data_IF_044568183563
#
_entry.id   IF_044568183563
#
_cell.length_a   1.000
_cell.length_b   1.000
_cell.length_c   1.000
_cell.angle_alpha   90.00
_cell.angle_beta   90.00
_cell.angle_gamma   90.00
#
_symmetry.space_group_name_H-M   'P 1'
#
loop_
_entity.id
_entity.type
_entity.pdbx_description
1 polymer ?
#
# COMPACT_ATOMS: atom_id res chain seq x y z
N UNK A 1 9.99 -42.42 38.33
CA UNK A 1 9.18 -43.30 38.68
C UNK A 1 7.92 -42.64 39.56
N UNK A 2 6.81 -41.92 38.47
CA UNK A 2 6.01 -43.33 37.92
C UNK A 2 5.30 -44.39 38.98
N UNK A 3 4.07 -43.72 39.60
CA UNK A 3 3.02 -44.41 40.17
C UNK A 3 1.46 -43.79 39.89
N UNK A 4 0.88 -44.10 39.72
CA UNK A 4 -0.24 -43.97 39.22
C UNK A 4 -1.32 -44.56 38.06
N UNK A 5 -1.05 -45.49 37.82
CA UNK A 5 -2.03 -46.61 36.71
C UNK A 5 -3.24 -47.15 36.52
N UNK A 6 -4.08 -47.08 35.77
CA UNK A 6 -5.28 -47.63 36.06
C UNK A 6 -6.34 -46.98 36.30
N UNK A 7 -7.35 -47.14 35.30
CA UNK A 7 -8.14 -48.80 34.26
C UNK A 7 -9.57 -48.30 33.72
N UNK A 8 -9.33 -48.06 32.27
CA UNK A 8 -11.05 -49.08 31.76
C UNK A 8 -12.44 -48.72 31.98
N UNK A 9 -12.79 -48.54 30.46
CA UNK A 9 -14.18 -48.81 30.16
C UNK A 9 -15.53 -48.12 30.23
N UNK A 10 -16.08 -47.40 29.87
CA UNK A 10 -17.14 -47.98 28.71
C UNK A 10 -17.32 -47.23 27.71
N UNK A 11 -16.99 -47.54 25.84
CA UNK A 11 -17.79 -48.26 24.87
C UNK A 11 -19.37 -48.04 25.41
N UNK A 12 -19.75 -47.66 24.31
CA UNK A 12 -21.71 -47.16 24.13
C UNK A 12 -21.38 -47.66 22.17
N UNK A 13 -21.63 -48.56 21.88
CA UNK A 13 -21.57 -48.90 20.68
C UNK A 13 -23.46 -48.69 20.13
N UNK A 14 -23.98 -47.88 19.33
CA UNK A 14 -25.25 -47.43 18.63
C UNK A 14 -25.34 -47.58 17.46
N UNK A 15 -25.15 -48.99 16.85
CA UNK A 15 -25.49 -49.16 15.31
C UNK A 15 -26.76 -48.97 14.97
N UNK A 16 -26.92 -47.92 13.93
CA UNK A 16 -28.42 -48.30 13.36
C UNK A 16 -28.17 -46.88 12.30
N UNK A 17 -27.87 -47.07 10.92
CA UNK A 17 -29.17 -47.87 10.23
C UNK A 17 -30.47 -46.34 9.68
N UNK A 18 -29.44 -45.44 9.02
CA UNK A 18 -30.57 -45.08 7.82
C UNK A 18 -30.04 -44.59 6.68
N UNK A 19 -30.53 -45.14 5.46
CA UNK A 19 -29.93 -44.71 3.99
C UNK A 19 -30.82 -43.45 4.00
N UNK A 20 -30.18 -41.80 4.20
CA UNK A 20 -30.79 -40.87 3.33
C UNK A 20 -30.35 -41.03 2.40
N UNK A 21 -30.61 -41.37 1.16
CA UNK A 21 -30.56 -40.53 -0.68
C UNK A 21 -31.87 -39.80 -0.90
N UNK A 22 -30.71 -38.13 -0.47
CA UNK A 22 -31.72 -37.18 -0.63
C UNK A 22 -30.10 -36.27 -1.60
N UNK A 23 -30.83 -36.40 -3.20
CA UNK A 23 -31.32 -35.19 -4.43
C UNK A 23 -29.66 -34.31 -3.87
N UNK A 24 -29.07 -34.58 -4.76
CA UNK A 24 -28.22 -33.56 -5.59
C UNK A 24 -29.53 -32.67 -6.37
N UNK A 25 -29.32 -31.43 -5.61
CA UNK A 25 -30.21 -30.25 -5.92
C UNK A 25 -29.28 -29.78 -6.92
N UNK A 26 -29.62 -29.47 -8.39
CA UNK A 26 -28.96 -28.96 -9.68
C UNK A 26 -28.93 -27.32 -9.15
N UNK A 27 -27.16 -27.07 -8.81
CA UNK A 27 -26.85 -25.66 -8.84
C UNK A 27 -27.25 -25.20 -10.11
N UNK A 28 -28.10 -24.19 -10.63
CA UNK A 28 -28.24 -23.71 -11.38
C UNK A 28 -27.05 -22.58 -11.90
N UNK A 29 -26.31 -22.65 -12.85
CA UNK A 29 -24.89 -21.61 -13.01
C UNK A 29 -26.14 -20.10 -13.76
N UNK A 30 -26.22 -19.22 -12.40
CA UNK A 30 -26.72 -17.95 -12.79
C UNK A 30 -25.66 -17.24 -13.29
N UNK A 31 -25.19 -17.36 -14.66
CA UNK A 31 -24.30 -16.33 -15.18
C UNK A 31 -24.10 -14.87 -14.41
N UNK A 32 -23.84 -14.58 -13.45
CA UNK A 32 -23.11 -13.69 -12.76
C UNK A 32 -22.00 -12.68 -13.95
N UNK A 33 -22.91 -11.77 -14.93
CA UNK A 33 -22.33 -10.95 -15.61
C UNK A 33 -21.52 -10.00 -14.04
N UNK A 34 -19.72 -10.29 -14.30
CA UNK A 34 -19.43 -9.04 -13.31
C UNK A 34 -19.61 -7.60 -13.73
N UNK A 35 -20.83 -7.19 -12.75
CA UNK A 35 -21.18 -5.61 -12.45
C UNK A 35 -19.18 -5.13 -12.47
N UNK A 36 -19.34 -4.50 -13.83
CA UNK A 36 -17.82 -3.35 -13.64
C UNK A 36 -18.74 -2.54 -12.63
N UNK A 37 -18.38 -2.49 -11.58
CA UNK A 37 -18.65 -1.52 -10.77
C UNK A 37 -17.56 -0.30 -10.94
N UNK A 38 -17.51 0.72 -11.35
CA UNK A 38 -17.43 2.07 -11.25
C UNK A 38 -16.34 2.52 -9.95
N UNK A 39 -15.32 1.94 -10.23
CA UNK A 39 -13.77 2.16 -9.15
C UNK A 39 -14.01 3.70 -9.41
N UNK A 40 -14.37 4.48 -7.93
CA UNK A 40 -14.36 5.84 -7.82
C UNK A 40 -13.35 6.15 -8.34
N UNK A 41 -13.20 7.16 -9.12
CA UNK A 41 -11.52 7.55 -9.75
C UNK A 41 -11.56 8.30 -8.59
N UNK A 42 -11.30 8.61 -7.42
CA UNK A 42 -10.54 9.41 -6.69
C UNK A 42 -9.73 9.87 -7.23
N UNK A 43 -9.91 11.37 -7.90
CA UNK A 43 -9.18 12.49 -8.41
C UNK A 43 -7.74 12.19 -7.98
N UNK A 44 -7.09 11.81 -8.76
CA UNK A 44 -5.52 12.05 -8.69
C UNK A 44 -5.16 12.73 -9.35
N UNK A 45 -5.76 13.94 -9.18
CA UNK A 45 -4.99 15.23 -9.48
C UNK A 45 -3.75 15.52 -9.30
N UNK A 46 -2.88 14.98 -9.93
CA UNK A 46 -1.18 14.91 -9.84
C UNK A 46 -0.89 16.34 -10.46
N UNK A 47 -0.35 16.59 -8.98
CA UNK A 47 -0.21 18.32 -9.41
C UNK A 47 1.19 18.49 -9.61
N UNK A 48 1.13 18.83 -10.96
CA UNK A 48 2.42 19.56 -11.32
C UNK A 48 3.00 20.75 -10.80
N UNK A 49 2.69 21.63 -9.85
CA UNK A 49 3.48 22.33 -9.21
C UNK A 49 4.50 22.29 -8.63
N UNK A 50 4.63 21.05 -8.17
CA UNK A 50 5.88 20.08 -7.58
C UNK A 50 7.55 19.93 -8.70
N UNK A 51 7.23 19.90 -9.72
CA UNK A 51 7.84 19.63 -10.52
C UNK A 51 8.70 20.74 -10.59
N UNK A 52 9.82 20.82 -9.85
CA UNK A 52 11.01 21.98 -10.10
C UNK A 52 11.97 22.13 -10.57
N UNK A 53 12.19 23.57 -11.54
CA UNK A 53 12.66 23.76 -12.70
C UNK A 53 13.69 24.77 -12.36
N UNK A 54 15.42 24.91 -13.30
CA UNK A 54 16.31 25.88 -12.62
C UNK A 54 16.30 25.75 -11.34
N UNK A 55 17.19 27.03 -10.49
CA UNK A 55 17.52 26.42 -9.27
C UNK A 55 16.81 26.19 -8.38
N UNK A 56 16.91 25.29 -7.82
CA UNK A 56 15.79 24.83 -6.27
C UNK A 56 16.55 25.29 -5.36
N UNK A 57 15.50 25.98 -4.74
CA UNK A 57 15.60 26.68 -3.61
C UNK A 57 14.47 25.30 -2.47
N UNK A 58 15.33 24.47 -2.04
CA UNK A 58 14.84 23.84 -0.70
C UNK A 58 14.21 24.42 0.46
N UNK A 59 14.98 25.51 0.64
CA UNK A 59 14.20 26.20 2.16
C UNK A 59 12.50 26.97 1.70
N UNK A 60 13.03 27.43 0.70
CA UNK A 60 11.46 28.09 0.21
C UNK A 60 10.27 27.01 -0.16
N UNK A 61 10.42 25.77 -0.21
CA UNK A 61 9.91 24.47 -0.15
C UNK A 61 9.22 23.86 1.09
N UNK A 62 10.07 24.65 2.23
CA UNK A 62 9.55 23.53 3.58
C UNK A 62 9.29 24.77 3.73
N UNK A 63 7.84 25.04 3.71
CA UNK A 63 6.94 26.09 4.33
C UNK A 63 6.77 26.28 5.66
N UNK A 64 6.55 24.76 6.28
CA UNK A 64 6.36 24.32 7.82
C UNK A 64 7.44 24.48 8.52
N UNK A 65 8.66 24.52 7.81
CA UNK A 65 10.20 25.09 8.59
C UNK A 65 10.33 23.57 9.53
N UNK A 66 10.02 22.68 9.43
CA UNK A 66 10.17 21.46 9.71
C UNK A 66 11.64 20.53 9.82
N UNK A 67 12.49 21.20 8.33
CA UNK A 67 14.04 20.62 7.91
C UNK A 67 13.55 19.33 6.96
N UNK A 68 12.50 19.27 6.67
CA UNK A 68 11.67 18.06 6.02
C UNK A 68 11.13 18.73 4.57
N UNK A 69 11.48 17.58 3.47
CA UNK A 69 10.31 17.44 2.47
C UNK A 69 10.20 16.29 1.76
N UNK A 70 9.26 16.52 0.85
CA UNK A 70 8.61 15.10 0.01
C UNK A 70 9.50 14.94 -1.05
N UNK A 71 10.32 14.35 -1.65
CA UNK A 71 11.11 13.73 -2.62
C UNK A 71 10.83 12.52 -3.56
N UNK A 72 10.75 12.45 -4.92
CA UNK A 72 10.54 11.38 -5.58
C UNK A 72 12.30 10.96 -5.52
N UNK A 73 12.22 9.87 -5.71
CA UNK A 73 13.62 8.67 -5.64
C UNK A 73 13.73 8.00 -7.67
N UNK A 74 13.22 8.55 -8.28
CA UNK A 74 13.67 8.81 -9.67
C UNK A 74 13.36 9.90 -10.38
N UNK A 75 12.78 10.79 -9.84
CA UNK A 75 12.62 12.27 -10.68
C UNK A 75 12.63 13.22 -9.52
N UNK A 76 14.29 13.58 -9.46
CA UNK A 76 14.99 14.28 -8.11
C UNK A 76 14.00 15.66 -7.97
N UNK A 77 14.35 16.17 -9.41
CA UNK A 77 13.32 17.58 -9.23
C UNK A 77 11.96 17.69 -8.58
N UNK A 78 11.70 16.70 -8.16
CA UNK A 78 10.20 16.65 -7.67
C UNK A 78 10.07 16.52 -6.56
N UNK A 79 10.01 17.79 -5.87
CA UNK A 79 9.80 18.17 -4.28
C UNK A 79 8.78 18.85 -3.98
N UNK A 80 8.18 18.33 -2.36
CA UNK A 80 6.92 19.08 -2.09
C UNK A 80 6.98 19.33 -0.65
N UNK A 81 6.33 19.92 0.07
CA UNK A 81 6.24 20.57 1.60
C UNK A 81 5.10 19.00 2.16
N UNK A 82 4.46 18.73 1.17
CA UNK A 82 3.53 17.70 1.70
C UNK A 82 3.64 16.31 0.99
N UNK A 83 3.20 15.53 1.67
CA UNK A 83 3.43 14.06 1.09
C UNK A 83 2.29 14.01 0.17
N UNK A 84 2.56 12.95 -1.19
CA UNK A 84 1.73 13.21 -2.43
C UNK A 84 2.70 11.93 -3.33
N UNK A 85 2.26 12.31 -4.69
CA UNK A 85 2.74 11.17 -5.04
C UNK A 85 3.45 11.96 -6.78
N UNK A 86 4.21 11.56 -7.16
CA UNK A 86 5.27 12.20 -7.99
C UNK A 86 3.89 12.37 -9.24
N UNK A 87 4.16 13.50 -10.14
CA UNK A 87 2.78 13.23 -11.29
C UNK A 87 3.98 13.24 -12.24
N UNK A 88 4.20 12.50 -12.33
CA UNK A 88 5.29 11.56 -13.56
C UNK A 88 5.41 10.02 -13.60
N UNK A 89 6.05 9.78 -12.74
CA UNK A 89 5.79 8.28 -12.13
C UNK A 89 4.97 7.61 -11.15
N UNK A 90 3.86 8.65 -10.66
CA UNK A 90 2.94 8.14 -9.78
C UNK A 90 3.12 6.96 -8.92
N UNK A 91 4.33 6.94 -8.18
CA UNK A 91 5.01 6.72 -7.11
C UNK A 91 4.82 7.58 -5.72
N UNK A 92 4.79 6.98 -4.51
CA UNK A 92 4.90 7.80 -3.36
C UNK A 92 5.96 8.82 -3.00
N UNK A 93 5.96 10.37 -2.89
CA UNK A 93 6.73 11.21 -2.24
C UNK A 93 7.79 10.28 -1.09
N UNK A 94 8.99 10.16 -0.59
CA UNK A 94 9.25 9.81 0.49
C UNK A 94 9.79 11.13 1.11
N UNK A 95 9.64 11.31 2.86
CA UNK A 95 10.35 12.36 3.19
C UNK A 95 11.72 11.88 3.75
N UNK A 96 12.50 13.26 3.30
CA UNK A 96 13.78 13.09 3.52
C UNK A 96 14.01 14.70 4.31
N UNK A 97 15.07 14.52 5.04
CA UNK A 97 15.61 15.86 5.14
C UNK A 97 16.15 17.04 4.37
N UNK A 98 16.51 18.15 4.67
CA UNK A 98 16.74 19.03 3.63
C UNK A 98 18.32 18.81 2.59
N UNK A 99 18.88 18.62 3.68
CA UNK A 99 20.68 18.24 3.78
C UNK A 99 20.24 16.62 2.70
N UNK A 100 20.26 15.76 2.95
CA UNK A 100 19.45 14.43 2.14
C UNK A 100 19.08 15.05 0.29
N UNK A 101 17.88 15.54 0.86
CA UNK A 101 17.19 16.09 -0.38
C UNK A 101 18.53 17.31 -1.43
N UNK A 102 19.34 17.94 -0.73
CA UNK A 102 20.23 18.84 -1.25
C UNK A 102 21.38 17.90 -1.77
N UNK A 103 22.02 16.53 -0.97
CA UNK A 103 22.51 15.44 -2.15
C UNK A 103 22.09 15.10 -2.71
N UNK A 104 20.78 14.72 -2.94
CA UNK A 104 20.11 13.97 -4.26
C UNK A 104 20.31 14.82 -5.24
N UNK A 105 19.49 16.13 -5.18
CA UNK A 105 19.88 16.90 -6.48
C UNK A 105 21.48 17.10 -7.02
N UNK A 106 22.15 17.30 -6.40
CA UNK A 106 23.67 17.33 -6.52
C UNK A 106 24.33 16.06 -7.36
N UNK A 107 23.71 14.73 -6.65
CA UNK A 107 24.49 13.50 -7.17
C UNK A 107 23.59 13.45 -8.77
N UNK A 108 22.49 14.20 -8.85
CA UNK A 108 21.86 13.93 -9.57
C UNK A 108 22.09 15.08 -11.30
N UNK A 109 22.85 16.18 -10.99
CA UNK A 109 22.90 17.21 -11.68
C UNK A 109 21.88 18.06 -11.85
N UNK A 110 21.30 18.82 -10.53
CA UNK A 110 20.45 19.57 -10.54
C UNK A 110 20.90 20.51 -9.82
N UNK A 111 20.27 21.86 -10.31
CA UNK A 111 21.08 22.93 -9.81
C UNK A 111 19.93 23.43 -8.23
N UNK A 112 20.66 23.87 -7.13
CA UNK A 112 19.53 24.43 -6.01
C UNK A 112 20.36 25.38 -5.22
N UNK A 113 19.87 26.20 -4.49
CA UNK A 113 20.18 27.34 -3.65
C UNK A 113 21.30 26.69 -2.89
N UNK A 114 22.19 27.16 -2.33
CA UNK A 114 23.04 26.57 -1.45
C UNK A 114 22.51 26.99 0.32
#
# INVERSE_FOLDING_TARGET
MKTGLNKILQIGLFASGIIFLSIFTACSQDNKNPDHQSMNMEKNQTDSSIIRKGTIDLEMIDHNKDGMVYQDMMDWNVISDAPGKCPICKMTLKKVNLEEARKNLEKNGYEYKK
#
